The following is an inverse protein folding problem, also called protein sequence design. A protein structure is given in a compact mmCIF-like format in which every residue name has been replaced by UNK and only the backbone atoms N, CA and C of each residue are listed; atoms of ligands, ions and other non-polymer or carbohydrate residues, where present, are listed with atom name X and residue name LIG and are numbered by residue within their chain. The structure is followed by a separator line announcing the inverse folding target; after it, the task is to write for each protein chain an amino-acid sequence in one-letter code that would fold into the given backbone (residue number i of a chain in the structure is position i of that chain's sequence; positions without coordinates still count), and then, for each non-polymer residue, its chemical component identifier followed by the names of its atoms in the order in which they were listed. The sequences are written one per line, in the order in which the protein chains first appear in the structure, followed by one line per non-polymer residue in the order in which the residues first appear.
data_IF_797680503357
#
_entry.id   IF_797680503357
#
_cell.length_a   1.000
_cell.length_b   1.000
_cell.length_c   1.000
_cell.angle_alpha   90.00
_cell.angle_beta   90.00
_cell.angle_gamma   90.00
#
_symmetry.space_group_name_H-M   'P 1'
#
loop_
_entity.id
_entity.type
_entity.pdbx_description
1 polymer ?
#
# COMPACT_ATOMS: atom_id res chain seq x y z
N UNK A 1 61.77 16.70 41.92
CA UNK A 1 61.16 16.59 41.61
C UNK A 1 60.85 16.10 40.07
N UNK A 2 60.02 15.37 40.62
CA UNK A 2 59.12 14.14 39.15
C UNK A 2 58.73 13.16 39.36
N UNK A 3 57.44 12.71 40.10
CA UNK A 3 57.11 11.55 40.54
C UNK A 3 56.11 11.56 38.75
N UNK A 4 56.29 10.03 38.50
CA UNK A 4 55.94 10.02 37.29
C UNK A 4 54.70 8.76 37.29
N UNK A 5 53.49 9.39 37.46
CA UNK A 5 52.02 8.40 36.97
C UNK A 5 51.38 8.43 35.73
N UNK A 6 52.20 7.49 35.30
CA UNK A 6 51.47 6.43 34.09
C UNK A 6 49.67 5.73 34.10
N UNK A 7 48.65 7.28 33.68
CA UNK A 7 47.81 6.86 33.66
C UNK A 7 47.18 5.46 32.69
N UNK A 8 46.83 4.76 32.58
CA UNK A 8 46.32 3.28 32.18
C UNK A 8 44.85 3.52 31.68
N UNK A 9 44.96 4.57 29.87
CA UNK A 9 43.70 4.27 29.48
C UNK A 9 43.08 3.53 28.86
N UNK A 10 42.02 2.75 29.58
CA UNK A 10 41.23 1.52 29.25
C UNK A 10 40.13 1.95 27.97
N UNK A 11 40.49 2.21 27.23
CA UNK A 11 39.89 2.07 25.92
C UNK A 11 38.60 1.15 25.68
N UNK A 12 37.73 1.21 25.84
CA UNK A 12 36.15 1.05 26.23
C UNK A 12 35.80 1.05 24.59
N UNK A 13 35.96 0.13 23.98
CA UNK A 13 35.77 0.07 22.63
C UNK A 13 34.09 0.20 22.40
N UNK A 14 33.39 0.58 22.67
CA UNK A 14 32.00 0.84 22.18
C UNK A 14 31.58 0.57 21.36
N UNK A 15 30.98 -1.14 20.76
CA UNK A 15 30.54 -1.20 19.50
C UNK A 15 29.28 -0.87 19.66
N UNK A 16 29.63 0.71 18.37
CA UNK A 16 28.19 0.82 18.16
C UNK A 16 27.25 -0.22 16.85
N UNK A 17 26.42 -0.93 17.71
CA UNK A 17 25.67 -1.19 16.59
C UNK A 17 25.05 -0.59 15.76
N UNK A 18 25.38 -0.43 14.40
CA UNK A 18 24.63 0.28 13.67
C UNK A 18 23.91 -1.10 13.32
N UNK A 19 22.34 -0.66 13.86
CA UNK A 19 21.02 -0.87 13.43
C UNK A 19 20.67 -0.28 11.84
N UNK A 20 21.01 -1.31 11.09
CA UNK A 20 20.66 -0.55 9.46
C UNK A 20 19.36 -0.24 9.78
N UNK A 21 18.73 0.81 9.43
CA UNK A 21 17.60 1.01 8.90
C UNK A 21 16.30 -0.04 8.42
N UNK A 22 15.91 -0.99 9.05
CA UNK A 22 15.17 -1.95 8.52
C UNK A 22 14.95 -1.03 7.08
N UNK A 23 14.87 -1.88 6.38
CA UNK A 23 14.37 -1.24 4.69
C UNK A 23 13.16 -1.51 4.38
N UNK A 24 12.17 -1.15 5.66
CA UNK A 24 10.64 -0.68 5.42
C UNK A 24 10.35 -0.36 4.20
N UNK A 25 10.17 -1.37 3.03
CA UNK A 25 9.85 -0.97 2.27
C UNK A 25 8.35 0.04 2.00
N UNK A 26 9.45 0.95 1.60
CA UNK A 26 8.96 2.67 1.34
C UNK A 26 7.63 2.77 0.83
N UNK A 27 7.37 2.25 -0.45
CA UNK A 27 6.80 2.07 -1.15
C UNK A 27 5.71 0.88 -2.08
N UNK A 28 4.90 0.05 -1.84
CA UNK A 28 4.20 -1.28 -2.41
C UNK A 28 2.91 -0.46 -3.42
N UNK A 29 2.96 -1.83 -4.08
CA UNK A 29 1.79 -1.67 -5.46
C UNK A 29 1.00 -2.76 -5.58
N UNK A 30 0.17 -3.05 -4.73
CA UNK A 30 -0.70 -3.94 -5.83
C UNK A 30 -1.63 -3.74 -6.95
N UNK A 31 -1.31 -4.89 -8.01
CA UNK A 31 -2.38 -4.67 -9.01
C UNK A 31 -3.04 -5.65 -9.63
N UNK A 32 -3.24 -6.38 -8.50
CA UNK A 32 -4.22 -7.90 -8.03
C UNK A 32 -4.55 -7.84 -6.65
N UNK A 33 -5.66 -8.83 -6.52
CA UNK A 33 -6.26 -8.95 -5.04
C UNK A 33 -5.18 -9.58 -4.26
N UNK A 34 -4.48 -10.86 -5.02
CA UNK A 34 -3.74 -11.82 -4.10
C UNK A 34 -2.17 -10.71 -3.62
N UNK A 35 -1.79 -9.51 -4.39
CA UNK A 35 -1.11 -8.79 -3.60
C UNK A 35 -1.03 -8.12 -2.80
N UNK A 36 -2.75 -7.69 -2.00
CA UNK A 36 -3.12 -6.92 -1.37
C UNK A 36 -2.79 -7.38 0.24
N UNK A 37 -2.49 -8.54 0.71
CA UNK A 37 -2.26 -9.06 2.04
C UNK A 37 -0.69 -8.62 2.28
N UNK A 38 0.22 -8.86 0.98
CA UNK A 38 1.58 -8.28 1.36
C UNK A 38 1.75 -7.07 1.49
N UNK A 39 1.10 -6.25 0.79
CA UNK A 39 0.97 -4.51 1.03
C UNK A 39 1.09 -3.49 2.88
N UNK A 40 0.79 -4.92 3.31
CA UNK A 40 0.26 -4.44 4.80
C UNK A 40 1.67 -3.85 5.33
N UNK A 41 2.79 -4.21 4.96
CA UNK A 41 4.00 -4.64 5.54
C UNK A 41 4.88 -2.63 5.21
N UNK A 42 4.16 -1.99 4.07
CA UNK A 42 4.41 -0.91 3.62
C UNK A 42 3.97 0.05 4.06
N UNK A 43 4.68 1.28 4.24
CA UNK A 43 4.09 2.75 4.75
C UNK A 43 3.58 3.77 3.40
N UNK A 44 3.68 3.30 2.38
CA UNK A 44 2.68 4.18 1.34
C UNK A 44 2.56 3.07 0.04
N UNK A 45 1.40 2.79 -0.09
CA UNK A 45 0.50 1.36 -0.65
C UNK A 45 -0.06 2.20 -1.82
N UNK A 46 -0.25 2.14 -2.87
CA UNK A 46 -0.46 1.79 -4.21
C UNK A 46 -1.68 0.60 -4.49
N UNK A 47 -3.11 0.89 -4.50
CA UNK A 47 -3.76 -0.16 -4.97
C UNK A 47 -4.41 0.70 -6.43
N UNK A 48 -3.68 -0.16 -7.43
CA UNK A 48 -4.06 0.21 -8.78
C UNK A 48 -4.54 -0.82 -9.64
N UNK A 49 -5.86 -0.29 -9.55
CA UNK A 49 -7.33 -1.35 -10.68
C UNK A 49 -6.31 -1.19 -11.94
N UNK A 50 -7.14 -2.13 -13.13
CA UNK A 50 -8.17 -2.61 -12.96
C UNK A 50 -7.43 -4.20 -12.42
N UNK A 51 -8.57 -4.49 -11.47
CA UNK A 51 -8.74 -6.22 -10.99
C UNK A 51 -10.14 -6.24 -10.46
N UNK A 52 -10.17 -7.59 -10.15
CA UNK A 52 -11.52 -8.18 -9.50
C UNK A 52 -11.18 -8.92 -8.61
N UNK A 53 -11.55 -8.58 -7.13
CA UNK A 53 -11.58 -9.17 -6.31
C UNK A 53 -12.98 -10.11 -6.25
N UNK A 54 -12.57 -11.20 -5.82
CA UNK A 54 -13.41 -12.63 -5.82
C UNK A 54 -14.12 -12.74 -5.40
N UNK A 55 -15.78 -13.17 -5.91
CA UNK A 55 -16.48 -13.46 -5.14
C UNK A 55 -16.47 -14.13 -3.60
N UNK A 56 -17.44 -13.01 -2.73
CA UNK A 56 -17.26 -13.51 -1.36
C UNK A 56 -15.89 -13.04 -0.76
N UNK A 57 -15.05 -12.75 -1.45
CA UNK A 57 -13.82 -12.29 -0.59
C UNK A 57 -14.11 -10.25 -0.05
N UNK A 58 -12.83 -10.19 0.35
CA UNK A 58 -13.06 -8.55 1.44
C UNK A 58 -11.43 -8.60 0.65
N UNK A 59 -11.56 -7.26 0.94
CA UNK A 59 -9.91 -6.43 0.36
C UNK A 59 -10.36 -5.83 2.41
N UNK A 60 -9.04 -6.67 2.91
CA UNK A 60 -8.11 -6.76 4.41
C UNK A 60 -7.32 -5.46 4.71
N UNK A 61 -7.66 -4.54 5.12
CA UNK A 61 -6.22 -3.53 5.09
C UNK A 61 -6.42 -2.92 6.78
N UNK A 62 -6.44 -4.11 7.59
CA UNK A 62 -6.33 -3.94 8.94
C UNK A 62 -4.94 -4.48 9.20
N UNK A 63 -4.63 -3.34 10.53
CA UNK A 63 -3.59 -3.52 10.95
C UNK A 63 -1.87 -2.64 10.32
N UNK A 64 -2.43 -1.99 9.69
CA UNK A 64 -1.30 -1.03 9.07
C UNK A 64 -0.40 -0.37 9.83
N UNK A 65 0.81 -0.14 9.02
CA UNK A 65 1.74 0.37 10.09
C UNK A 65 1.19 2.17 10.39
N UNK A 66 1.35 2.88 11.18
CA UNK A 66 1.12 3.85 11.86
C UNK A 66 1.48 4.60 10.45
N UNK A 67 1.09 6.02 10.64
CA UNK A 67 1.07 6.78 9.11
C UNK A 67 0.83 6.06 8.20
N UNK A 68 0.71 4.86 7.91
CA UNK A 68 0.06 4.68 6.18
C UNK A 68 -0.46 5.11 5.56
N UNK A 69 0.09 5.67 4.51
CA UNK A 69 -0.64 6.56 3.01
C UNK A 69 -1.06 5.27 2.20
N UNK A 70 -2.56 5.45 1.83
CA UNK A 70 -3.02 4.96 1.28
C UNK A 70 -3.29 5.27 -0.78
N UNK A 71 -3.13 4.72 -1.53
CA UNK A 71 -3.57 5.59 -2.67
C UNK A 71 -4.15 4.50 -3.76
N UNK A 72 -5.54 4.83 -3.73
CA UNK A 72 -6.02 4.36 -5.17
C UNK A 72 -5.96 5.05 -6.18
N UNK A 73 -5.50 3.76 -7.21
CA UNK A 73 -5.28 4.34 -8.63
C UNK A 73 -5.94 3.62 -9.88
N UNK A 74 -6.12 3.82 -10.70
CA UNK A 74 -6.43 3.84 -11.90
C UNK A 74 -4.83 3.19 -12.53
N UNK A 75 -5.07 2.02 -13.26
CA UNK A 75 -4.02 1.66 -14.67
C UNK A 75 -3.77 3.05 -15.51
N UNK A 76 -2.74 4.00 -15.12
CA UNK A 76 -2.23 4.50 -16.14
C UNK A 76 -2.03 4.45 -17.58
N UNK A 77 -2.96 4.74 -18.37
CA UNK A 77 -3.15 4.74 -19.92
C UNK A 77 -1.32 4.95 -20.47
N UNK A 78 -1.07 3.82 -20.86
CA UNK A 78 0.26 3.88 -21.88
C UNK A 78 0.18 5.16 -22.66
N UNK A 79 0.66 6.05 -22.89
CA UNK A 79 0.25 7.10 -24.43
C UNK A 79 1.11 6.22 -25.20
N UNK A 80 0.03 5.62 -26.12
CA UNK A 80 0.67 4.89 -27.35
C UNK A 80 0.49 6.47 -28.14
N UNK A 81 1.63 6.50 -28.60
CA UNK A 81 1.82 7.76 -29.40
C UNK A 81 1.85 6.56 -30.78
N UNK A 82 0.87 6.86 -31.44
CA UNK A 82 -0.19 7.07 -33.09
C UNK A 82 -1.43 6.89 -33.46
N UNK A 83 -1.44 8.53 -33.89
CA UNK A 83 -2.27 8.96 -34.78
C UNK A 83 -4.20 8.44 -34.31
N UNK A 84 -4.63 9.80 -33.22
CA UNK A 84 -6.02 10.56 -33.66
C UNK A 84 -7.17 9.69 -33.17
N UNK A 85 -6.99 8.45 -32.96
CA UNK A 85 -8.45 7.61 -32.61
C UNK A 85 -9.01 8.15 -31.25
N UNK A 86 -9.73 8.64 -30.79
CA UNK A 86 -10.76 8.74 -29.91
C UNK A 86 -11.18 6.82 -29.63
N UNK A 87 -10.31 6.57 -29.00
CA UNK A 87 -10.65 5.41 -28.19
C UNK A 87 -11.69 6.28 -27.03
N UNK A 88 -13.08 5.37 -27.04
CA UNK A 88 -13.49 5.66 -26.04
C UNK A 88 -13.10 5.53 -24.80
N UNK A 89 -13.35 6.66 -23.85
CA UNK A 89 -12.41 6.76 -22.63
C UNK A 89 -13.23 5.72 -21.80
N UNK A 90 -12.32 4.14 -22.04
CA UNK A 90 -13.05 2.94 -20.94
C UNK A 90 -12.69 3.43 -20.01
N UNK A 91 -13.78 3.16 -18.79
CA UNK A 91 -13.21 3.11 -17.38
C UNK A 91 -12.60 2.18 -16.90
N UNK A 92 -11.23 1.83 -17.31
CA UNK A 92 -10.63 0.81 -17.56
C UNK A 92 -9.35 0.50 -16.22
N UNK A 93 -9.69 1.14 -14.84
CA UNK A 93 -9.08 1.25 -13.64
C UNK A 93 -9.56 1.03 -12.38
N UNK A 94 -10.80 0.49 -12.63
CA UNK A 94 -12.59 0.10 -11.45
C UNK A 94 -11.48 -0.90 -10.46
N UNK A 95 -11.27 -1.18 -9.43
CA UNK A 95 -11.42 -2.18 -8.48
C UNK A 95 -12.89 -2.95 -8.39
N UNK A 96 -13.26 -3.65 -9.03
CA UNK A 96 -14.38 -4.26 -8.91
C UNK A 96 -14.60 -5.78 -7.95
N UNK A 97 -15.35 -5.98 -7.49
CA UNK A 97 -15.81 -7.02 -6.35
C UNK A 97 -17.03 -7.54 -7.11
N UNK A 98 -16.77 -9.24 -7.54
CA UNK A 98 -17.66 -9.73 -8.16
C UNK A 98 -18.84 -10.07 -6.90
N UNK A 99 -19.87 -10.21 -7.74
CA UNK A 99 -21.07 -10.82 -7.46
C UNK A 99 -20.91 -12.24 -6.98
N UNK A 100 -21.21 -12.15 -5.22
CA UNK A 100 -20.83 -12.98 -4.26
C UNK A 100 -22.67 -13.06 -3.65
N UNK A 101 -22.50 -13.94 -2.15
CA UNK A 101 -23.87 -13.66 -1.63
C UNK A 101 -23.71 -12.61 -0.18
N UNK A 102 -22.08 -11.70 -0.15
CA UNK A 102 -22.29 -10.56 0.53
C UNK A 102 -23.40 -9.68 0.18
N UNK A 103 -23.85 -9.31 1.31
CA UNK A 103 -25.01 -8.28 1.75
C UNK A 103 -24.55 -7.30 2.49
N UNK A 104 -25.92 -6.13 2.38
CA UNK A 104 -25.42 -5.02 3.28
C UNK A 104 -24.55 -4.83 5.47
N UNK A 105 -24.64 -6.38 5.65
CA UNK A 105 -24.46 -6.81 6.38
C UNK A 105 -22.89 -6.96 6.07
N UNK A 106 -22.12 -6.90 5.05
CA UNK A 106 -20.31 -7.16 5.32
C UNK A 106 -19.82 -6.08 4.44
N UNK A 107 -18.85 -5.17 4.74
CA UNK A 107 -18.00 -4.41 4.48
C UNK A 107 -17.21 -5.36 3.30
N UNK A 108 -17.40 -4.42 2.34
CA UNK A 108 -16.34 -5.43 1.09
C UNK A 108 -14.72 -4.82 1.04
N UNK A 109 -14.81 -3.82 1.96
CA UNK A 109 -13.33 -3.05 2.24
C UNK A 109 -13.10 -2.71 3.93
N UNK A 110 -12.38 -3.13 4.39
CA UNK A 110 -12.11 -2.72 5.70
C UNK A 110 -10.43 -2.39 5.87
N UNK A 111 -10.48 -0.81 6.40
CA UNK A 111 -8.99 -0.45 6.61
C UNK A 111 -9.04 -0.17 8.19
N UNK A 112 -7.74 -0.21 8.49
CA UNK A 112 -7.55 -0.16 10.16
C UNK A 112 -5.89 0.12 10.73
N UNK A 113 -5.80 1.09 11.27
CA UNK A 113 -3.96 1.52 12.05
C UNK A 113 -4.85 2.87 12.14
N UNK A 114 -3.62 3.03 13.15
CA UNK A 114 -3.35 4.78 14.02
C UNK A 114 -3.12 5.47 11.84
N UNK A 115 -3.31 6.79 12.56
CA UNK A 115 -2.52 7.92 11.40
C UNK A 115 -2.69 7.75 10.07
N UNK A 116 -3.85 7.05 9.57
CA UNK A 116 -3.79 6.49 8.07
C UNK A 116 -4.01 7.85 7.53
N UNK A 117 -3.95 7.70 6.42
CA UNK A 117 -4.45 8.58 5.10
C UNK A 117 -4.66 7.70 4.01
N UNK A 118 -5.49 8.57 3.46
CA UNK A 118 -6.53 7.54 2.09
C UNK A 118 -6.65 8.71 0.91
N UNK A 119 -5.68 8.55 -0.02
CA UNK A 119 -5.93 9.34 -1.30
C UNK A 119 -7.10 8.20 -2.35
N UNK A 120 -8.10 8.43 -2.13
CA UNK A 120 -9.43 7.74 -3.39
C UNK A 120 -9.28 8.80 -4.75
N UNK A 121 -8.87 9.73 -4.78
CA UNK A 121 -8.90 10.80 -5.89
C UNK A 121 -8.38 9.87 -7.47
N UNK A 122 -8.29 9.26 -7.33
CA UNK A 122 -7.77 8.81 -8.62
C UNK A 122 -8.31 7.35 -9.11
N UNK A 123 -8.67 7.14 -7.82
CA UNK A 123 -9.55 5.45 -8.42
C UNK A 123 -10.81 5.40 -7.72
N UNK A 124 -11.46 4.17 -7.97
CA UNK A 124 -13.07 3.67 -7.21
C UNK A 124 -12.70 2.18 -6.94
N UNK A 125 -13.22 1.98 -5.97
CA UNK A 125 -14.32 0.29 -5.83
C UNK A 125 -15.38 0.38 -6.60
N UNK A 126 -15.61 -0.48 -7.15
CA UNK A 126 -16.95 -0.94 -7.58
C UNK A 126 -17.90 -1.94 -7.32
N UNK A 127 -18.94 -1.73 -6.40
CA UNK A 127 -19.37 -2.68 -5.50
C UNK A 127 -20.29 -4.07 -6.48
N UNK A 128 -20.27 -3.56 -7.38
CA UNK A 128 -21.46 -4.60 -8.93
C UNK A 128 -22.59 -3.97 -8.67
N UNK A 129 -23.13 -3.11 -7.43
CA UNK A 129 -24.65 -2.71 -7.49
C UNK A 129 -25.57 -2.75 -8.26
N UNK A 130 -26.65 -3.13 -8.25
CA UNK A 130 -27.69 -2.96 -9.50
C UNK A 130 -27.54 -1.22 -9.63
N UNK A 131 -27.29 -1.30 -11.01
CA UNK A 131 -27.73 0.03 -11.92
C UNK A 131 -28.95 0.59 -11.74
N UNK A 132 -29.61 1.72 -10.93
CA UNK A 132 -31.09 2.13 -10.76
C UNK A 132 -31.34 2.82 -11.94
#
# INVERSE_FOLDING_TARGET
MQLRIAAIITAFLATTAVASPVEIDSSCTATSYDQIAATKTCTAITIQGPFTVPANSKIDLTGLITGTTITIKRAQKIPLKHNFEFDPFVSAGKITFAKGTLDESNNLVTIGGSDITIDGSNGSFDGSGPVC
#
